data_IF_093048464844
#
_entry.id   IF_093048464844
#
_cell.length_a   1.000
_cell.length_b   1.000
_cell.length_c   1.000
_cell.angle_alpha   90.00
_cell.angle_beta   90.00
_cell.angle_gamma   90.00
#
_symmetry.space_group_name_H-M   'P 1'
#
loop_
_entity.id
_entity.type
_entity.pdbx_description
1 polymer ?
#
# COMPACT_ATOMS: atom_id res chain seq x y z
N UNK A 1 -5.31 -9.51 14.66
CA UNK A 1 -5.16 -9.01 13.83
C UNK A 1 -5.44 -9.46 12.45
N UNK A 2 -5.72 -8.61 11.34
CA UNK A 2 -6.08 -9.47 10.21
C UNK A 2 -4.35 -9.37 9.39
N UNK A 3 -4.25 -10.79 8.60
CA UNK A 3 -3.18 -10.51 7.74
C UNK A 3 -3.36 -10.81 6.12
N UNK A 4 -2.97 -9.46 5.37
CA UNK A 4 -3.54 -9.37 4.24
C UNK A 4 -2.41 -9.52 3.01
N UNK A 5 -2.68 -9.79 2.21
CA UNK A 5 -1.30 -9.19 1.03
C UNK A 5 -1.66 -8.71 0.30
N UNK A 6 -0.31 -7.35 0.02
CA UNK A 6 -0.30 -6.70 -1.36
C UNK A 6 0.30 -7.45 -2.47
N UNK A 7 -0.01 -6.84 -3.54
CA UNK A 7 0.42 -7.88 -4.64
C UNK A 7 1.24 -6.86 -5.91
N UNK A 8 1.82 -7.34 -5.79
CA UNK A 8 2.72 -7.12 -7.74
C UNK A 8 1.85 -7.19 -9.03
N UNK A 9 0.63 -6.56 -9.40
CA UNK A 9 -0.47 -7.04 -10.43
C UNK A 9 0.66 -7.60 -11.33
N UNK A 10 -0.03 -8.84 -11.45
CA UNK A 10 0.83 -10.01 -12.65
C UNK A 10 -0.64 -10.47 -13.14
N UNK A 11 -0.78 -10.02 -14.66
CA UNK A 11 -1.91 -10.98 -15.21
C UNK A 11 -2.21 -12.24 -15.56
N UNK A 12 -0.93 -12.81 -15.18
CA UNK A 12 -1.06 -14.59 -15.18
C UNK A 12 -0.83 -14.97 -14.12
N UNK A 13 -0.67 -14.53 -13.00
CA UNK A 13 -0.49 -15.03 -11.69
C UNK A 13 -1.93 -14.34 -10.59
N UNK A 14 -2.70 -14.83 -10.89
CA UNK A 14 -3.49 -14.86 -10.29
C UNK A 14 -4.22 -15.98 -9.05
N UNK A 15 -3.50 -16.98 -9.36
CA UNK A 15 -3.10 -18.36 -8.16
C UNK A 15 -2.76 -18.12 -7.14
N UNK A 16 -1.82 -16.47 -7.23
CA UNK A 16 -1.26 -16.19 -6.35
C UNK A 16 -2.48 -16.08 -4.81
N UNK A 17 -3.46 -15.28 -5.54
CA UNK A 17 -4.40 -14.51 -4.96
C UNK A 17 -5.30 -15.76 -3.98
N UNK A 18 -5.20 -16.68 -5.03
CA UNK A 18 -6.45 -18.04 -4.80
C UNK A 18 -5.98 -18.41 -3.45
N UNK A 19 -4.29 -18.62 -3.63
CA UNK A 19 -3.68 -19.45 -2.66
C UNK A 19 -3.70 -18.37 -1.11
N UNK A 20 -3.96 -17.03 -1.44
CA UNK A 20 -3.86 -16.39 -0.33
C UNK A 20 -5.08 -16.62 0.64
N UNK A 21 -6.57 -16.83 -0.54
CA UNK A 21 -7.78 -17.30 0.08
C UNK A 21 -7.59 -18.21 0.72
N UNK A 22 -7.44 -19.21 -0.11
CA UNK A 22 -7.44 -20.60 0.65
C UNK A 22 -6.58 -20.75 2.48
N UNK A 23 -5.45 -19.85 2.12
CA UNK A 23 -4.87 -20.02 3.56
C UNK A 23 -5.38 -18.95 4.70
N UNK A 24 -6.27 -18.37 4.50
CA UNK A 24 -7.34 -16.99 5.07
C UNK A 24 -6.28 -15.86 5.40
N UNK A 25 -5.96 -15.55 4.17
CA UNK A 25 -5.82 -14.34 3.91
C UNK A 25 -7.14 -13.60 4.26
N UNK A 26 -6.96 -12.31 4.89
CA UNK A 26 -8.40 -11.24 5.07
C UNK A 26 -8.50 -10.40 3.44
N UNK A 27 -7.77 -10.02 3.24
CA UNK A 27 -7.47 -8.85 2.12
C UNK A 27 -6.46 -9.56 1.41
N UNK A 28 -6.73 -8.62 0.30
CA UNK A 28 -5.77 -8.77 -1.36
C UNK A 28 -5.86 -7.06 -2.05
N UNK A 29 -4.35 -6.81 -1.90
CA UNK A 29 -4.31 -5.41 -1.90
C UNK A 29 -3.47 -4.95 -3.43
N UNK A 30 -4.27 -4.65 -4.38
CA UNK A 30 -3.46 -5.22 -6.03
C UNK A 30 -2.84 -3.53 -6.25
N UNK A 31 -1.39 -3.36 -6.55
CA UNK A 31 -0.94 -2.46 -6.22
C UNK A 31 -0.95 -1.65 -7.73
N UNK A 32 -1.31 -0.68 -7.79
CA UNK A 32 -1.04 0.55 -9.32
C UNK A 32 -0.05 1.20 -9.23
N UNK A 33 1.08 0.29 -10.32
CA UNK A 33 2.03 1.21 -10.75
C UNK A 33 2.09 1.02 -12.16
N UNK A 34 2.03 1.52 -12.77
CA UNK A 34 1.93 1.47 -14.25
C UNK A 34 3.14 1.58 -14.61
N UNK A 35 3.78 1.20 -15.86
CA UNK A 35 5.15 0.65 -16.34
C UNK A 35 6.32 -0.35 -15.47
N UNK A 36 5.96 -0.77 -13.98
CA UNK A 36 6.45 -1.66 -13.34
C UNK A 36 5.26 -2.88 -13.64
N UNK A 37 4.34 -2.98 -13.26
CA UNK A 37 3.26 -4.27 -13.26
C UNK A 37 2.25 -4.07 -14.52
N UNK A 38 1.42 -5.07 -14.30
CA UNK A 38 0.46 -5.14 -14.89
C UNK A 38 -0.84 -4.14 -14.61
N UNK A 39 -1.73 -3.78 -15.33
CA UNK A 39 -3.41 -2.99 -15.17
C UNK A 39 -3.70 -3.83 -13.52
N UNK A 40 -3.72 -2.69 -12.93
CA UNK A 40 -4.69 -3.08 -11.22
C UNK A 40 -6.13 -3.92 -11.39
N UNK A 41 -6.60 -2.85 -12.38
CA UNK A 41 -8.39 -3.42 -12.51
C UNK A 41 -8.74 -4.85 -13.23
N UNK A 42 -7.88 -4.87 -14.12
CA UNK A 42 -7.77 -5.71 -15.74
C UNK A 42 -7.38 -7.34 -14.27
N UNK A 43 -6.70 -6.77 -13.51
CA UNK A 43 -6.00 -8.03 -12.63
C UNK A 43 -6.68 -8.07 -11.43
N UNK A 44 -7.81 -7.21 -10.72
CA UNK A 44 -8.53 -7.07 -9.96
C UNK A 44 -9.64 -7.94 -10.88
N UNK A 45 -10.19 -7.64 -11.77
CA UNK A 45 -11.30 -8.07 -12.36
C UNK A 45 -11.34 -9.87 -12.52
N UNK A 46 -10.03 -10.61 -12.99
CA UNK A 46 -9.48 -11.83 -12.79
C UNK A 46 -9.81 -12.51 -11.53
N UNK A 47 -8.79 -11.58 -10.63
CA UNK A 47 -9.12 -12.24 -9.11
C UNK A 47 -10.62 -12.36 -8.28
N UNK A 48 -11.59 -11.27 -8.85
CA UNK A 48 -12.74 -10.96 -8.28
C UNK A 48 -13.66 -12.04 -8.82
N UNK A 49 -13.26 -12.73 -10.35
CA UNK A 49 -14.00 -14.31 -11.06
C UNK A 49 -13.13 -15.45 -10.18
N UNK A 50 -12.60 -15.29 -9.60
CA UNK A 50 -11.44 -16.58 -9.36
C UNK A 50 -11.60 -16.77 -7.75
N UNK A 51 -11.85 -15.74 -7.02
CA UNK A 51 -12.18 -16.15 -5.69
C UNK A 51 -13.62 -15.33 -5.13
N UNK A 52 -13.58 -15.85 -3.77
CA UNK A 52 -14.81 -15.75 -3.17
C UNK A 52 -15.29 -15.04 -1.81
N UNK A 53 -14.30 -15.30 -0.66
CA UNK A 53 -14.28 -14.86 0.25
C UNK A 53 -13.10 -13.48 1.01
N UNK A 54 -12.11 -13.36 -0.05
CA UNK A 54 -11.19 -12.72 0.76
C UNK A 54 -11.26 -11.37 0.14
N UNK A 55 -11.24 -10.08 0.34
CA UNK A 55 -11.74 -9.00 0.26
C UNK A 55 -10.42 -8.15 -0.47
N UNK A 56 -11.17 -7.73 -1.65
CA UNK A 56 -10.11 -7.04 -2.72
C UNK A 56 -10.45 -5.72 -3.18
N UNK A 57 -8.83 -5.00 -3.57
CA UNK A 57 -9.07 -3.72 -3.79
C UNK A 57 -7.64 -3.39 -4.06
N UNK A 58 -7.90 -2.25 -4.39
CA UNK A 58 -6.54 -1.59 -5.26
C UNK A 58 -5.39 -1.21 -3.68
N UNK A 59 -4.55 -1.34 -3.90
CA UNK A 59 -3.64 -1.22 -2.97
C UNK A 59 -1.77 -0.56 -3.50
N UNK A 60 -2.09 0.98 -3.52
CA UNK A 60 -3.34 1.58 -4.39
C UNK A 60 -3.91 2.57 -5.37
N UNK A 61 -4.50 2.27 -5.46
CA UNK A 61 -4.68 3.20 -6.85
C UNK A 61 -4.42 4.73 -7.01
N UNK A 62 -3.68 5.42 -7.86
CA UNK A 62 -3.27 6.28 -7.90
C UNK A 62 -3.89 7.91 -8.61
N UNK A 63 -4.29 8.75 -7.45
CA UNK A 63 -4.91 9.63 -7.62
C UNK A 63 -4.17 10.84 -8.94
N UNK A 64 -2.78 10.35 -9.01
CA UNK A 64 -2.19 11.74 -9.99
C UNK A 64 -1.84 10.87 -11.72
N UNK A 65 -2.43 9.76 -11.55
CA UNK A 65 -2.35 8.64 -12.91
C UNK A 65 -3.60 8.55 -13.35
N UNK A 66 -4.46 8.64 -12.81
CA UNK A 66 -6.32 8.29 -13.06
C UNK A 66 -7.36 9.65 -12.27
N UNK A 67 -7.84 10.38 -13.38
CA UNK A 67 -9.39 10.92 -12.74
C UNK A 67 -10.03 10.22 -11.66
N UNK A 68 -10.64 11.21 -10.77
CA UNK A 68 -11.30 10.46 -9.80
C UNK A 68 -12.81 9.60 -10.67
N UNK A 69 -13.66 10.44 -11.53
CA UNK A 69 -14.60 9.74 -12.16
C UNK A 69 -13.84 8.40 -12.89
N UNK A 70 -12.88 8.32 -13.43
CA UNK A 70 -12.48 7.01 -13.99
C UNK A 70 -12.09 6.05 -12.89
N UNK A 71 -11.55 6.42 -11.79
CA UNK A 71 -11.31 5.59 -10.82
C UNK A 71 -12.63 5.00 -9.97
N UNK A 72 -13.44 6.11 -9.80
CA UNK A 72 -15.42 5.39 -9.52
C UNK A 72 -15.63 4.80 -9.92
N UNK A 73 -15.55 4.90 -11.58
CA UNK A 73 -16.56 3.73 -12.42
C UNK A 73 -15.46 2.25 -12.28
N UNK A 74 -13.77 2.77 -12.16
CA UNK A 74 -13.23 1.42 -12.37
C UNK A 74 -13.64 0.37 -10.86
N UNK A 75 -13.28 0.56 -9.83
CA UNK A 75 -13.92 0.12 -8.76
C UNK A 75 -15.46 -0.63 -8.49
N UNK A 76 -16.48 0.68 -9.01
CA UNK A 76 -17.25 -0.02 -9.03
C UNK A 76 -18.07 -1.08 -9.79
N UNK A 77 -17.49 -1.21 -10.96
CA UNK A 77 -17.58 -2.18 -11.57
C UNK A 77 -16.58 -3.88 -11.32
N UNK A 78 -15.44 -3.34 -10.35
CA UNK A 78 -15.15 -4.50 -9.49
C UNK A 78 -15.72 -5.06 -8.89
N UNK A 79 -16.97 -3.75 -8.03
CA UNK A 79 -17.84 -4.14 -6.98
C UNK A 79 -19.51 -4.96 -8.10
N UNK A 80 -18.86 -5.12 -8.66
CA UNK A 80 -20.31 -5.92 -9.17
C UNK A 80 -19.76 -7.30 -9.48
N UNK A 81 -18.44 -7.40 -9.95
CA UNK A 81 -18.01 -8.98 -9.65
C UNK A 81 -18.09 -9.13 -8.56
N UNK A 82 -17.70 -8.28 -7.39
CA UNK A 82 -17.07 -8.96 -6.22
C UNK A 82 -18.03 -8.01 -4.66
N UNK A 83 -19.08 -8.22 -4.65
CA UNK A 83 -19.93 -7.01 -4.20
C UNK A 83 -20.08 -7.55 -2.88
N UNK A 84 -19.63 -6.41 -1.95
CA UNK A 84 -19.55 -6.63 -0.75
C UNK A 84 -18.76 -7.04 -0.43
N UNK A 85 -17.53 -7.45 -0.71
CA UNK A 85 -16.24 -8.07 -0.51
C UNK A 85 -15.13 -6.98 -0.92
N UNK A 86 -15.77 -5.48 -1.90
CA UNK A 86 -14.73 -4.78 -2.69
C UNK A 86 -14.15 -3.54 -2.06
N UNK A 87 -13.10 -2.95 -2.29
CA UNK A 87 -12.62 -1.65 -1.52
C UNK A 87 -12.11 -0.77 -1.85
N UNK A 88 -11.88 -0.03 -1.74
CA UNK A 88 -10.94 1.09 -2.59
C UNK A 88 -9.75 1.61 -2.17
N UNK A 89 -8.51 1.36 -1.81
CA UNK A 89 -7.29 1.98 -1.73
C UNK A 89 -7.12 2.77 -2.73
N UNK A 90 -6.64 4.37 -2.16
CA UNK A 90 -6.02 5.27 -3.13
C UNK A 90 -5.47 6.01 -2.21
N UNK A 91 -3.94 6.85 -2.81
CA UNK A 91 -3.08 7.71 -2.76
C UNK A 91 -2.37 8.11 -3.38
N UNK A 92 -1.51 9.59 -3.06
CA UNK A 92 -0.95 10.53 -4.11
C UNK A 92 0.17 9.66 -5.32
N UNK A 93 0.38 8.25 -5.01
CA UNK A 93 0.90 7.85 -5.64
C UNK A 93 2.98 8.14 -6.15
N UNK A 94 3.38 7.95 -4.96
CA UNK A 94 4.88 8.44 -5.08
C UNK A 94 5.16 7.75 -6.35
N UNK A 95 5.51 6.14 -5.70
CA UNK A 95 6.39 5.23 -7.17
C UNK A 95 5.51 5.68 -8.75
N UNK A 96 3.92 6.07 -8.98
CA UNK A 96 3.90 5.32 -9.99
C UNK A 96 4.13 6.98 -10.92
N UNK A 97 4.35 8.06 -9.79
CA UNK A 97 5.00 9.24 -10.52
C UNK A 97 6.24 9.60 -10.79
N UNK A 98 7.07 8.82 -9.83
CA UNK A 98 8.50 9.17 -10.21
C UNK A 98 8.99 8.00 -11.11
N UNK A 99 8.44 7.01 -11.26
CA UNK A 99 8.93 6.17 -13.01
C UNK A 99 8.77 6.55 -13.57
N UNK A 100 7.62 7.93 -14.12
CA UNK A 100 7.70 8.77 -14.95
C UNK A 100 8.60 9.63 -14.69
N UNK A 101 9.47 10.11 -14.02
CA UNK A 101 10.27 11.29 -13.58
C UNK A 101 9.41 12.40 -13.41
N UNK A 102 8.35 12.07 -12.71
CA UNK A 102 7.81 13.15 -12.05
C UNK A 102 7.24 13.51 -11.05
N UNK A 103 6.94 15.00 -10.39
CA UNK A 103 7.06 15.03 -9.04
C UNK A 103 6.26 14.91 -8.35
N UNK A 104 6.25 14.27 -7.16
CA UNK A 104 4.97 14.18 -6.39
C UNK A 104 4.23 15.06 -6.41
N UNK A 105 2.87 14.24 -6.05
CA UNK A 105 1.51 15.00 -6.28
C UNK A 105 1.23 16.31 -5.42
N UNK A 106 0.44 17.41 -5.00
CA UNK A 106 0.42 18.06 -4.01
C UNK A 106 -0.88 17.59 -3.19
N UNK A 107 -0.22 18.08 -2.62
CA UNK A 107 -1.52 17.71 -1.29
C UNK A 107 -2.71 18.62 -1.63
N UNK A 108 -2.89 19.57 -2.11
CA UNK A 108 -4.03 20.39 -2.28
C UNK A 108 -4.68 19.76 -3.76
N UNK A 109 -4.10 18.87 -4.34
CA UNK A 109 -4.53 18.27 -5.94
C UNK A 109 -4.91 16.99 -4.92
N UNK A 110 -4.35 15.91 -4.48
CA UNK A 110 -5.08 15.33 -3.66
C UNK A 110 -6.18 15.22 -2.84
N UNK A 111 -6.35 16.57 -2.44
CA UNK A 111 -7.52 16.65 -1.60
C UNK A 111 -8.50 17.28 -2.27
N UNK A 112 -8.48 17.68 -3.70
CA UNK A 112 -9.65 17.95 -4.68
C UNK A 112 -9.93 16.56 -5.50
N UNK A 113 -9.54 15.73 -5.29
CA UNK A 113 -9.35 14.43 -5.70
C UNK A 113 -10.20 13.66 -4.77
N UNK A 114 -10.46 13.89 -3.64
CA UNK A 114 -10.75 12.98 -2.45
C UNK A 114 -12.54 13.31 -2.50
N UNK A 115 -12.64 14.74 -2.67
CA UNK A 115 -13.50 15.58 -2.46
C UNK A 115 -14.67 15.27 -3.69
N UNK A 116 -14.25 14.80 -5.14
CA UNK A 116 -14.84 14.68 -6.39
C UNK A 116 -14.83 12.96 -5.88
N UNK A 117 -14.51 11.99 -5.60
CA UNK A 117 -13.97 10.69 -5.55
C UNK A 117 -15.18 10.29 -4.73
N UNK A 118 -15.43 11.00 -3.51
CA UNK A 118 -16.11 10.24 -2.29
C UNK A 118 -17.83 10.38 -2.66
N UNK A 119 -17.66 11.32 -3.43
CA UNK A 119 -19.33 11.05 -3.85
C UNK A 119 -19.76 10.21 -4.97
N UNK A 120 -19.16 10.38 -5.79
CA UNK A 120 -19.17 9.75 -6.79
C UNK A 120 -18.88 8.15 -6.50
N UNK A 121 -18.13 7.38 -5.29
CA UNK A 121 -18.34 6.16 -4.82
C UNK A 121 -20.12 5.85 -3.80
N UNK A 122 -20.41 6.94 -3.30
CA UNK A 122 -21.37 6.93 -2.79
C UNK A 122 -22.83 7.03 -3.81
N UNK A 123 -22.67 7.05 -4.99
CA UNK A 123 -23.61 6.95 -5.84
C UNK A 123 -24.14 8.34 -6.32
N UNK A 124 -23.43 9.14 -5.80
CA UNK A 124 -24.03 10.91 -5.70
C UNK A 124 -23.23 11.60 -6.55
N UNK A 125 -24.14 12.56 -6.68
CA UNK A 125 -23.41 14.05 -7.97
C UNK A 125 -21.80 14.50 -7.33
N UNK A 126 -21.26 14.79 -7.92
CA UNK A 126 -19.77 15.38 -7.47
C UNK A 126 -19.47 16.23 -8.14
N UNK A 127 -18.54 17.61 -7.68
CA UNK A 127 -18.15 18.64 -8.19
C UNK A 127 -16.74 18.04 -9.09
N UNK A 128 -16.68 18.28 -10.30
CA UNK A 128 -15.10 18.14 -10.93
C UNK A 128 -14.86 19.33 -11.62
N UNK A 129 -13.26 19.48 -10.70
CA UNK A 129 -12.85 20.85 -10.98
C UNK A 129 -12.20 20.75 -12.46
N UNK A 130 -12.53 21.77 -13.78
CA UNK A 130 -11.39 21.24 -15.09
C UNK A 130 -11.31 22.81 -14.99
N UNK A 131 -9.81 23.08 -15.00
CA UNK A 131 -9.57 24.45 -15.23
C UNK A 131 -10.29 25.53 -13.92
N UNK A 132 -10.93 27.07 -13.94
CA UNK A 132 -11.29 27.43 -13.15
C UNK A 132 -12.90 27.47 -13.40
N UNK A 133 -13.28 25.90 -13.69
CA UNK A 133 -14.60 25.88 -13.86
C UNK A 133 -14.74 24.98 -12.60
N UNK A 134 -16.20 24.60 -12.41
CA UNK A 134 -16.79 23.43 -11.56
C UNK A 134 -17.87 22.73 -12.04
N UNK A 135 -17.78 21.92 -12.50
CA UNK A 135 -18.86 21.04 -13.37
C UNK A 135 -19.22 19.80 -12.58
N UNK A 136 -20.48 19.66 -12.17
CA UNK A 136 -21.34 18.98 -11.98
C UNK A 136 -21.37 17.45 -12.61
N UNK A 137 -21.00 16.78 -12.22
CA UNK A 137 -21.15 14.80 -12.54
C UNK A 137 -21.41 14.18 -11.70
N UNK A 138 -21.70 12.54 -12.62
CA UNK A 138 -22.17 11.71 -11.77
C UNK A 138 -22.49 10.30 -12.54
N UNK A 139 -22.56 8.82 -12.05
CA UNK A 139 -22.76 8.40 -12.35
C UNK A 139 -24.44 8.11 -13.57
N UNK A 140 -24.33 8.27 -14.49
CA UNK A 140 -25.70 8.43 -15.95
C UNK A 140 -26.55 7.70 -16.06
N UNK A 141 -26.19 6.07 -15.37
CA UNK A 141 -26.98 4.93 -15.85
C UNK A 141 -26.95 4.18 -14.81
N UNK A 142 -26.99 4.60 -13.33
CA UNK A 142 -26.40 3.18 -12.56
C UNK A 142 -27.20 2.26 -11.87
N UNK A 143 -28.59 2.67 -12.86
CA UNK A 143 -29.69 1.33 -12.64
C UNK A 143 -29.79 0.22 -13.75
N UNK A 144 -28.51 0.34 -14.25
CA UNK A 144 -28.09 -0.88 -15.59
C UNK A 144 -27.62 -1.80 -15.30
N UNK A 145 -26.88 -1.90 -14.21
CA UNK A 145 -25.75 -2.80 -13.82
C UNK A 145 -24.66 -2.51 -14.53
N UNK A 146 -24.15 -1.63 -14.94
CA UNK A 146 -23.12 -1.61 -15.62
C UNK A 146 -21.76 -1.20 -14.31
N UNK A 147 -22.22 -0.39 -13.08
CA UNK A 147 -21.10 -0.32 -11.96
C UNK A 147 -22.23 -0.89 -10.76
N UNK A 148 -21.51 -1.42 -9.79
CA UNK A 148 -22.66 -1.29 -8.46
C UNK A 148 -22.13 -0.79 -7.70
N UNK A 149 -22.99 0.14 -6.85
CA UNK A 149 -22.66 0.99 -6.20
C UNK A 149 -23.57 1.07 -4.86
N UNK A 150 -24.58 0.11 -5.08
CA UNK A 150 -25.64 -0.14 -3.63
C UNK A 150 -24.92 -1.06 -2.65
N UNK A 151 -23.97 -1.88 -2.72
CA UNK A 151 -23.14 -2.04 -1.98
C UNK A 151 -22.00 -1.36 -1.74
N UNK A 152 -21.83 -0.78 -0.51
CA UNK A 152 -20.65 0.35 -0.14
C UNK A 152 -18.72 -0.42 -0.56
N UNK A 153 -18.18 0.39 -1.02
CA UNK A 153 -16.96 0.60 -0.98
C UNK A 153 -16.29 1.33 -0.10
N UNK A 154 -15.95 0.58 1.28
CA UNK A 154 -14.52 1.19 1.88
C UNK A 154 -13.69 2.09 0.82
N UNK A 155 -13.39 3.02 1.61
CA UNK A 155 -12.12 4.15 0.84
C UNK A 155 -11.36 3.74 1.99
N UNK A 156 -9.81 4.03 1.58
CA UNK A 156 -8.60 3.58 2.24
C UNK A 156 -8.06 4.52 1.84
N UNK A 157 -7.50 5.66 2.77
CA UNK A 157 -6.57 6.87 2.10
C UNK A 157 -5.20 6.33 2.64
N UNK A 158 -4.32 6.46 1.45
CA UNK A 158 -2.92 6.49 1.62
C UNK A 158 -1.90 7.49 2.44
N UNK A 159 -1.65 7.60 3.80
CA UNK A 159 -0.91 8.99 4.21
C UNK A 159 0.44 8.29 4.78
N UNK A 160 1.72 9.26 4.50
CA UNK A 160 2.70 8.64 5.24
C UNK A 160 2.91 10.29 5.99
N UNK A 161 2.38 11.39 5.73
CA UNK A 161 2.61 12.36 6.54
C UNK A 161 1.53 13.01 7.30
N UNK A 162 1.64 14.14 7.98
CA UNK A 162 0.34 14.78 8.62
C UNK A 162 -0.80 15.32 8.10
N UNK A 163 -0.55 16.00 6.58
CA UNK A 163 -0.94 16.44 5.94
C UNK A 163 -2.20 14.90 5.08
N UNK A 164 -1.25 14.09 5.00
CA UNK A 164 -2.59 12.88 4.37
C UNK A 164 -2.80 12.08 5.27
N UNK A 165 -2.37 12.38 6.11
CA UNK A 165 -2.97 11.51 7.27
C UNK A 165 -4.25 12.13 7.88
N UNK A 166 -3.90 13.40 8.02
CA UNK A 166 -5.43 14.54 8.01
C UNK A 166 -6.59 13.98 6.98
N UNK A 167 -6.00 13.81 5.75
CA UNK A 167 -6.95 13.73 4.79
C UNK A 167 -7.92 12.10 4.90
N UNK A 168 -6.66 11.02 5.03
CA UNK A 168 -7.15 10.17 5.46
C UNK A 168 -8.37 9.90 6.82
N UNK A 169 -7.83 10.77 7.53
CA UNK A 169 -9.21 10.98 8.77
C UNK A 169 -10.47 11.43 7.81
N UNK A 170 -10.44 12.34 7.23
CA UNK A 170 -11.24 13.63 6.82
C UNK A 170 -12.20 12.69 6.03
N UNK A 171 -11.37 11.77 4.84
CA UNK A 171 -12.39 11.48 3.58
C UNK A 171 -12.54 9.75 3.66
N UNK A 172 -11.59 9.37 4.28
CA UNK A 172 -11.57 7.52 4.22
C UNK A 172 -12.48 6.96 5.17
N UNK A 173 -12.47 5.76 4.86
CA UNK A 173 -13.15 5.38 5.98
C UNK A 173 -11.72 4.26 6.55
N UNK A 174 -10.91 4.15 5.96
CA UNK A 174 -9.84 3.37 6.74
C UNK A 174 -8.47 4.38 5.97
N UNK A 175 -7.65 3.57 7.12
CA UNK A 175 -5.99 4.03 6.25
C UNK A 175 -5.06 3.37 6.10
N UNK A 176 -4.13 3.40 4.73
CA UNK A 176 -3.05 2.99 4.12
C UNK A 176 -1.76 3.64 5.14
N UNK A 177 -0.96 2.92 6.28
CA UNK A 177 -0.08 3.52 6.55
C UNK A 177 1.36 2.58 6.22
N UNK A 178 2.64 3.51 6.18
CA UNK A 178 4.10 2.46 5.89
C UNK A 178 4.94 2.61 7.02
N UNK A 179 4.58 1.94 8.14
CA UNK A 179 5.07 1.74 9.59
C UNK A 179 4.24 0.60 10.27
N UNK A 180 5.16 0.32 11.17
CA UNK A 180 5.03 -1.17 11.91
C UNK A 180 5.93 -0.80 13.22
N UNK A 181 5.77 0.40 13.20
CA UNK A 181 6.26 0.26 14.95
C UNK A 181 5.09 1.32 15.76
N UNK A 182 4.95 0.88 17.24
CA UNK A 182 3.68 1.01 17.76
C UNK A 182 3.09 2.21 17.98
N UNK A 183 4.64 2.93 18.16
CA UNK A 183 4.75 4.82 18.97
C UNK A 183 4.25 5.72 17.55
N UNK A 184 4.75 4.92 16.12
CA UNK A 184 4.74 5.75 15.18
C UNK A 184 3.22 5.30 14.40
N UNK A 185 2.44 4.12 14.92
CA UNK A 185 1.27 4.11 14.85
C UNK A 185 -0.04 5.57 16.10
N UNK A 186 0.34 4.93 17.10
CA UNK A 186 -0.34 5.93 18.15
C UNK A 186 -0.42 7.80 17.58
N UNK A 187 0.89 8.08 17.01
CA UNK A 187 1.51 9.24 16.54
C UNK A 187 0.36 9.37 15.09
N UNK A 188 0.65 8.44 14.15
CA UNK A 188 -0.69 8.66 12.91
C UNK A 188 -1.76 8.53 13.50
N UNK A 189 -2.32 7.51 14.56
CA UNK A 189 -3.72 7.78 15.21
C UNK A 189 -4.13 9.22 15.08
N UNK A 190 -3.36 9.97 16.07
CA UNK A 190 -3.50 11.22 16.59
C UNK A 190 -3.76 11.96 15.26
N UNK A 191 -3.29 12.51 14.22
CA UNK A 191 -3.13 13.19 13.15
C UNK A 191 -4.57 12.76 11.88
N UNK A 192 -4.95 11.26 11.91
CA UNK A 192 -5.84 11.15 11.47
C UNK A 192 -7.46 11.32 12.52
N UNK A 193 -7.55 11.42 13.50
CA UNK A 193 -8.29 11.86 14.74
C UNK A 193 -8.38 13.62 14.29
N UNK A 194 -6.99 13.98 14.20
CA UNK A 194 -7.70 15.67 13.82
C UNK A 194 -8.01 16.20 12.79
N UNK A 195 -7.79 15.12 11.13
CA UNK A 195 -8.67 15.32 10.09
C UNK A 195 -9.98 14.98 10.11
N UNK A 196 -10.19 13.93 11.17
CA UNK A 196 -11.48 13.22 11.36
C UNK A 196 -12.56 14.58 12.13
N UNK A 197 -11.76 15.16 13.15
CA UNK A 197 -12.44 16.14 13.78
C UNK A 197 -13.14 17.56 13.03
N UNK A 198 -12.43 17.65 12.22
CA UNK A 198 -12.69 18.77 11.05
C UNK A 198 -14.18 18.85 10.55
N UNK A 199 -14.32 17.53 10.35
CA UNK A 199 -15.70 17.19 9.80
C UNK A 199 -16.59 16.43 10.81
N UNK A 200 -16.05 16.78 11.91
CA UNK A 200 -17.36 15.94 13.10
C UNK A 200 -17.52 14.13 12.76
N UNK A 201 -16.41 13.70 12.11
CA UNK A 201 -15.92 12.38 12.45
C UNK A 201 -16.08 11.57 13.51
N UNK A 202 -16.49 10.84 13.83
CA UNK A 202 -15.30 9.99 15.04
C UNK A 202 -15.07 8.50 14.65
N UNK A 203 -13.93 8.53 14.89
CA UNK A 203 -12.67 7.34 14.80
C UNK A 203 -12.70 6.50 15.77
N UNK A 204 -13.28 6.39 17.00
CA UNK A 204 -12.72 6.38 18.18
C UNK A 204 -13.90 4.90 18.31
N UNK A 205 -14.70 4.47 17.67
CA UNK A 205 -15.01 3.32 17.50
C UNK A 205 -14.31 2.10 16.99
N UNK A 206 -14.43 1.01 17.25
CA UNK A 206 -13.61 0.30 16.46
C UNK A 206 -14.44 0.00 14.75
N UNK A 207 -15.51 -0.08 14.54
CA UNK A 207 -16.32 -0.19 13.94
C UNK A 207 -16.10 0.81 12.58
N UNK A 208 -15.96 1.97 12.94
CA UNK A 208 -16.20 3.25 12.04
C UNK A 208 -14.94 3.58 11.33
N UNK A 209 -13.11 2.93 11.70
CA UNK A 209 -11.76 3.17 10.70
C UNK A 209 -11.30 2.01 10.57
N UNK A 210 -10.74 1.26 9.76
CA UNK A 210 -9.62 0.33 9.81
C UNK A 210 -8.48 0.76 9.40
N UNK A 211 -7.78 0.59 9.65
CA UNK A 211 -5.95 0.55 9.83
C UNK A 211 -5.09 -0.66 9.16
N UNK A 212 -4.21 -0.23 8.00
CA UNK A 212 -3.55 -0.96 7.54
C UNK A 212 -1.99 -0.70 7.12
N UNK A 213 -0.86 -1.32 7.55
CA UNK A 213 0.23 -0.80 7.74
C UNK A 213 1.13 -1.92 6.81
N UNK A 214 1.59 -1.60 4.68
CA UNK A 214 2.04 -2.42 4.50
C UNK A 214 3.61 -2.31 4.99
N UNK A 215 4.14 -3.68 5.09
CA UNK A 215 5.49 -4.40 5.29
C UNK A 215 5.81 -5.46 4.89
N UNK A 216 6.61 -6.42 4.87
CA UNK A 216 6.88 -7.72 4.56
C UNK A 216 7.32 -8.52 5.89
N UNK A 217 6.71 -9.89 5.98
CA UNK A 217 7.21 -10.84 7.04
C UNK A 217 7.70 -12.01 6.90
N UNK A 218 9.36 -11.99 7.29
CA UNK A 218 10.09 -13.41 7.28
C UNK A 218 9.80 -14.01 8.81
N UNK A 219 9.50 -15.14 8.73
CA UNK A 219 10.00 -16.01 10.41
C UNK A 219 10.90 -16.85 10.02
N UNK A 220 11.74 -16.63 10.93
CA UNK A 220 13.13 -17.20 10.95
C UNK A 220 13.19 -18.71 11.81
N UNK A 221 13.94 -19.34 11.06
CA UNK A 221 14.36 -20.82 11.42
C UNK A 221 15.31 -20.50 12.80
N UNK A 222 14.94 -21.68 13.82
CA UNK A 222 16.08 -21.75 14.55
C UNK A 222 17.68 -21.48 14.63
N UNK A 223 18.20 -20.59 14.87
CA UNK A 223 19.13 -19.64 14.67
C UNK A 223 19.92 -19.22 14.01
N UNK A 224 18.58 -19.11 12.78
CA UNK A 224 18.79 -18.22 11.25
C UNK A 224 19.13 -17.04 11.63
N UNK A 225 20.35 -16.23 10.62
CA UNK A 225 20.85 -14.88 10.90
C UNK A 225 19.86 -14.50 9.94
N UNK A 226 19.68 -12.77 10.87
CA UNK A 226 18.47 -11.59 9.90
C UNK A 226 19.03 -11.71 8.94
N UNK A 227 20.58 -11.37 8.37
CA UNK A 227 20.51 -11.93 7.11
C UNK A 227 21.45 -12.42 6.13
N UNK A 228 20.82 -13.68 6.45
CA UNK A 228 21.25 -14.95 6.15
C UNK A 228 20.63 -14.76 3.92
N UNK A 229 21.02 -15.47 3.16
CA UNK A 229 20.58 -15.29 2.12
C UNK A 229 19.09 -16.07 1.79
N UNK A 230 18.55 -17.06 2.48
CA UNK A 230 16.60 -16.77 2.97
C UNK A 230 16.18 -15.17 3.24
N UNK A 231 16.20 -15.06 3.92
CA UNK A 231 15.98 -13.61 4.82
C UNK A 231 16.06 -12.74 3.36
N UNK A 232 17.02 -12.17 3.10
CA UNK A 232 17.31 -11.62 1.57
C UNK A 232 16.81 -11.46 0.55
N UNK A 233 16.05 -13.36 0.06
CA UNK A 233 15.40 -13.53 -1.00
C UNK A 233 13.93 -13.11 -0.55
N UNK A 234 14.13 -13.52 0.51
CA UNK A 234 12.32 -13.47 1.05
C UNK A 234 11.87 -11.54 1.19
N UNK A 235 12.73 -10.55 1.59
CA UNK A 235 12.07 -9.37 2.06
C UNK A 235 13.37 -8.04 1.17
N UNK A 236 14.40 -8.64 0.60
CA UNK A 236 15.16 -7.59 0.61
C UNK A 236 14.85 -6.94 -0.96
N UNK A 237 14.14 -6.51 -1.30
CA UNK A 237 13.65 -5.56 -2.30
C UNK A 237 12.62 -5.11 -1.56
N UNK A 238 11.54 -5.36 -0.45
CA UNK A 238 10.92 -4.21 0.55
C UNK A 238 11.55 -3.62 1.04
N UNK A 239 13.50 -4.06 1.48
CA UNK A 239 14.21 -3.05 2.47
C UNK A 239 14.54 -2.11 1.08
N UNK A 240 14.82 -2.43 0.06
CA UNK A 240 15.79 -1.65 -0.67
C UNK A 240 14.53 -1.02 -1.37
N UNK A 241 13.31 -1.15 -1.62
CA UNK A 241 12.37 0.07 -1.81
C UNK A 241 11.95 1.30 -0.42
N UNK A 242 11.86 0.54 0.58
CA UNK A 242 12.22 1.44 2.08
C UNK A 242 13.54 2.67 1.78
N UNK A 243 14.55 2.14 1.32
CA UNK A 243 16.04 3.03 0.87
C UNK A 243 15.88 4.25 -0.31
N UNK A 244 14.82 3.23 -1.40
CA UNK A 244 14.75 4.25 -2.26
C UNK A 244 13.91 5.18 -2.39
N UNK A 245 12.87 5.40 -1.13
CA UNK A 245 11.65 6.14 -0.78
C UNK A 245 12.77 7.11 0.11
N UNK A 246 13.69 7.11 1.21
CA UNK A 246 14.48 7.96 1.38
C UNK A 246 14.88 8.81 0.74
N UNK A 247 15.43 7.62 -0.24
CA UNK A 247 17.12 8.92 -1.13
C UNK A 247 15.45 10.17 -1.86
N UNK A 248 14.33 9.73 -2.09
CA UNK A 248 13.61 10.20 -3.10
C UNK A 248 13.23 11.17 -1.92
N UNK A 249 12.86 11.29 -0.36
CA UNK A 249 12.69 12.38 0.51
C UNK A 249 13.59 13.11 0.25
N UNK A 250 15.08 12.59 0.69
CA UNK A 250 16.09 13.57 0.82
C UNK A 250 15.81 14.63 -0.62
N UNK A 251 16.30 14.06 -1.68
CA UNK A 251 16.52 14.71 -2.58
C UNK A 251 15.21 15.47 -3.00
N UNK A 252 13.87 15.42 -2.82
CA UNK A 252 12.80 16.79 -3.15
C UNK A 252 12.18 16.76 -2.15
N UNK A 253 13.22 17.19 -0.98
CA UNK A 253 12.49 17.53 0.15
C UNK A 253 13.30 18.07 1.25
N UNK A 254 14.93 17.33 1.55
CA UNK A 254 15.84 17.47 1.78
C UNK A 254 15.70 17.24 3.44
N UNK A 255 14.88 15.53 3.33
CA UNK A 255 14.37 15.34 4.81
C UNK A 255 15.75 14.15 5.01
N UNK A 256 16.47 14.16 6.33
CA UNK A 256 17.42 12.91 6.79
C UNK A 256 16.92 11.89 6.62
N UNK A 257 17.80 10.81 6.26
CA UNK A 257 17.81 9.35 6.15
C UNK A 257 17.35 8.83 7.57
N UNK A 258 16.97 8.17 7.66
CA UNK A 258 16.52 7.14 9.06
C UNK A 258 17.85 6.56 9.56
N UNK A 259 17.95 6.54 10.86
CA UNK A 259 19.40 5.99 11.44
C UNK A 259 19.84 4.99 10.88
N UNK A 260 18.58 3.70 10.55
CA UNK A 260 18.88 2.85 10.19
C UNK A 260 19.97 2.72 8.83
N UNK A 261 19.87 3.56 8.22
CA UNK A 261 20.60 3.74 6.52
C UNK A 261 21.91 4.40 6.95
N UNK A 262 22.41 4.96 8.08
CA UNK A 262 23.63 5.54 7.98
C UNK A 262 24.54 4.76 7.66
N UNK A 263 24.77 3.43 8.20
CA UNK A 263 25.64 2.71 7.99
C UNK A 263 26.82 2.60 6.10
N UNK A 264 24.98 2.42 5.57
CA UNK A 264 25.04 2.57 3.80
C UNK A 264 24.60 3.74 3.03
N UNK A 265 24.51 4.85 3.56
CA UNK A 265 23.76 6.17 3.07
C UNK A 265 24.70 6.82 1.93
N UNK A 266 25.99 7.02 2.26
CA UNK A 266 27.18 7.22 1.44
C UNK A 266 27.46 7.05 0.31
N UNK A 267 27.52 5.61 0.35
CA UNK A 267 27.46 4.63 -0.65
C UNK A 267 26.53 4.56 -1.88
N UNK A 268 25.33 4.36 -1.08
CA UNK A 268 23.54 4.29 -2.32
C UNK A 268 23.71 5.81 -1.88
N UNK A 269 24.30 6.65 -2.18
CA UNK A 269 23.93 7.76 -2.40
C UNK A 269 24.57 7.85 -3.98
N UNK A 270 26.08 8.00 -3.59
CA UNK A 270 27.44 7.70 -4.39
C UNK A 270 26.81 6.87 -5.67
N UNK A 271 26.35 5.56 -5.66
CA UNK A 271 25.73 4.97 -6.33
C UNK A 271 25.19 5.27 -7.45
N UNK A 272 23.73 5.91 -6.90
CA UNK A 272 22.57 6.72 -8.02
C UNK A 272 23.60 7.70 -8.40
N UNK A 273 23.99 8.36 -7.49
CA UNK A 273 24.62 10.09 -8.59
C UNK A 273 25.41 9.76 -9.54
N UNK A 274 26.01 8.33 -9.55
CA UNK A 274 26.85 8.07 -10.90
C UNK A 274 25.70 7.80 -11.56
N UNK A 275 24.34 7.55 -11.72
CA UNK A 275 23.71 7.57 -13.40
C UNK A 275 23.55 8.53 -13.86
N UNK A 276 23.30 9.15 -14.87
CA UNK A 276 22.42 10.31 -15.48
C UNK A 276 21.27 10.85 -15.13
N UNK A 277 21.20 12.04 -14.42
CA UNK A 277 20.28 12.64 -13.75
C UNK A 277 18.95 12.44 -14.46
N UNK A 278 19.11 12.79 -15.74
CA UNK A 278 17.61 12.52 -16.73
C UNK A 278 17.09 11.55 -16.40
N UNK A 279 17.93 10.02 -16.04
CA UNK A 279 17.22 8.75 -16.32
C UNK A 279 17.15 7.75 -14.92
N UNK A 280 17.85 8.93 -13.90
CA UNK A 280 18.24 8.22 -12.95
C UNK A 280 16.80 7.45 -11.42
N UNK A 281 15.57 8.37 -11.96
CA UNK A 281 14.23 7.84 -11.66
C UNK A 281 13.77 6.11 -12.03
N UNK A 282 14.26 6.07 -13.76
CA UNK A 282 14.27 4.37 -13.87
C UNK A 282 15.57 3.68 -13.41
N UNK A 283 16.45 3.64 -13.07
CA UNK A 283 17.02 2.98 -12.40
C UNK A 283 16.81 2.81 -10.62
N UNK A 284 16.30 3.71 -10.10
CA UNK A 284 16.08 3.93 -8.60
C UNK A 284 14.68 2.68 -8.72
N UNK A 285 14.27 2.51 -9.54
CA UNK A 285 12.58 1.62 -9.58
C UNK A 285 12.95 0.33 -10.20
N UNK A 286 13.98 0.16 -10.81
CA UNK A 286 14.42 -1.44 -11.37
C UNK A 286 14.07 -1.95 -10.34
N UNK A 287 13.93 -3.36 -10.51
CA UNK A 287 13.57 -4.54 -9.68
C UNK A 287 12.52 -4.07 -8.13
N UNK A 288 11.72 -3.05 -8.45
CA UNK A 288 10.99 -2.63 -7.24
C UNK A 288 9.91 -3.29 -6.18
N UNK A 289 9.98 -3.64 -5.43
CA UNK A 289 9.03 -4.58 -4.71
C UNK A 289 9.30 -5.88 -4.84
N UNK A 290 10.34 -6.24 -5.87
CA UNK A 290 10.08 -7.71 -6.51
C UNK A 290 11.46 -8.42 -6.42
N UNK A 291 12.78 -7.83 -6.69
CA UNK A 291 13.63 -8.92 -6.71
C UNK A 291 14.65 -7.53 -6.36
N UNK A 292 15.97 -7.64 -6.11
CA UNK A 292 17.07 -6.53 -5.57
C UNK A 292 18.03 -6.93 -7.00
N UNK A 293 18.55 -5.40 -7.69
CA UNK A 293 19.54 -5.71 -8.00
C UNK A 293 20.49 -5.47 -7.95
N UNK A 294 22.18 -6.32 -8.33
CA UNK A 294 23.12 -7.00 -8.33
C UNK A 294 23.52 -5.60 -7.48
N UNK A 295 23.98 -5.13 -8.12
CA UNK A 295 24.53 -3.42 -7.08
C UNK A 295 23.78 -3.07 -6.11
N UNK A 296 22.69 -3.50 -5.82
CA UNK A 296 22.37 -2.94 -4.19
C UNK A 296 22.40 -4.19 -3.19
N UNK A 297 22.66 -5.30 -3.79
CA UNK A 297 22.94 -6.49 -2.74
C UNK A 297 23.89 -6.12 -1.68
N UNK A 298 24.58 -5.56 -1.80
CA UNK A 298 25.66 -5.23 -0.25
C UNK A 298 24.95 -4.28 0.51
N UNK A 299 23.82 -3.55 0.40
CA UNK A 299 23.03 -2.49 1.18
C UNK A 299 22.06 -3.40 1.56
N UNK A 300 21.69 -4.96 2.20
CA UNK A 300 20.94 -4.94 2.88
C UNK A 300 21.55 -5.48 3.89
N UNK A 301 22.15 -4.43 4.62
CA UNK A 301 23.02 -4.85 6.55
C UNK A 301 21.29 -5.47 7.08
N UNK A 302 21.80 -6.36 8.50
CA UNK A 302 20.55 -6.70 9.11
C UNK A 302 19.54 -5.23 9.42
N UNK A 303 20.44 -4.00 9.78
CA UNK A 303 19.61 -2.57 10.30
C UNK A 303 18.79 -2.87 9.23
N UNK A 304 19.27 -2.35 7.54
CA UNK A 304 18.29 -2.24 6.94
C UNK A 304 16.86 -2.81 6.39
N UNK A 305 17.29 -4.39 6.52
CA UNK A 305 16.17 -5.38 6.75
C UNK A 305 14.92 -4.94 8.03
N UNK A 306 15.69 -4.91 9.03
CA UNK A 306 14.93 -4.94 10.02
C UNK A 306 13.91 -3.54 9.89
N UNK A 307 14.69 -2.74 9.53
CA UNK A 307 13.55 -1.10 9.96
C UNK A 307 12.64 -1.11 8.73
N UNK A 308 12.56 -2.01 7.90
CA UNK A 308 11.73 -2.23 6.83
C UNK A 308 10.83 -3.69 6.84
N UNK A 309 10.93 -4.59 7.33
CA UNK A 309 10.65 -5.62 6.94
C UNK A 309 10.12 -6.51 8.72
N UNK A 310 9.19 -7.06 8.99
CA UNK A 310 8.81 -7.90 10.21
C UNK A 310 9.51 -8.99 10.61
N UNK A 311 10.99 -8.99 10.77
CA UNK A 311 11.98 -10.34 10.90
C UNK A 311 12.27 -10.69 12.03
N UNK A 312 11.71 -12.16 12.58
CA UNK A 312 12.04 -12.85 13.86
C UNK A 312 11.32 -14.14 14.02
N UNK A 313 11.43 -14.76 14.82
CA UNK A 313 10.96 -15.91 15.16
C UNK A 313 9.25 -15.99 15.38
N UNK A 314 9.23 -17.12 15.28
CA UNK A 314 7.47 -17.51 15.22
C UNK A 314 6.80 -16.24 16.27
N UNK A 315 7.31 -16.81 17.65
CA UNK A 315 6.79 -15.66 18.62
C UNK A 315 7.39 -14.64 19.00
N UNK A 316 8.48 -13.73 18.53
CA UNK A 316 8.69 -12.13 18.42
C UNK A 316 7.68 -12.03 17.57
N UNK A 317 7.12 -12.65 16.15
CA UNK A 317 6.33 -11.86 15.61
C UNK A 317 5.21 -11.72 16.03
N UNK A 318 4.25 -12.46 16.39
CA UNK A 318 3.12 -12.62 17.04
C UNK A 318 2.84 -11.60 18.28
N UNK A 319 4.22 -11.06 19.43
CA UNK A 319 4.26 -10.54 20.11
C UNK A 319 4.50 -8.98 19.55
N UNK A 320 4.95 -8.62 18.55
CA UNK A 320 4.81 -7.65 17.81
C UNK A 320 3.43 -7.10 16.86
N UNK A 321 2.76 -8.40 16.71
CA UNK A 321 1.25 -8.08 16.05
C UNK A 321 0.50 -7.48 17.14
N UNK A 322 0.35 -8.32 18.57
CA UNK A 322 -0.14 -7.70 19.48
C UNK A 322 0.33 -6.35 19.92
N UNK A 323 1.47 -6.07 20.03
CA UNK A 323 1.70 -4.58 20.80
C UNK A 323 1.10 -3.92 19.49
N UNK A 324 1.27 -4.17 18.10
CA UNK A 324 0.45 -3.19 17.01
C UNK A 324 -0.63 -3.16 16.96
N UNK A 325 -1.56 -4.41 17.36
CA UNK A 325 -3.18 -4.29 18.25
C UNK A 325 -3.46 -3.17 18.94
N UNK A 326 -2.04 -3.50 20.05
CA UNK A 326 -2.76 -2.76 21.15
C UNK A 326 -2.27 -1.25 20.72
N UNK A 327 -1.72 -0.77 19.93
CA UNK A 327 -1.33 0.58 19.03
C UNK A 327 -2.36 1.13 18.32
N UNK A 328 -3.56 0.28 18.17
CA UNK A 328 -4.55 0.59 16.93
C UNK A 328 -4.22 0.08 15.39
N UNK A 329 -3.38 -0.77 15.39
CA UNK A 329 -3.35 -1.20 13.60
C UNK A 329 -4.72 -2.19 13.71
N UNK A 330 -5.33 -2.32 12.37
CA UNK A 330 -6.07 -3.26 12.22
C UNK A 330 -5.79 -4.56 11.22
N UNK A 331 -4.79 -3.99 10.64
CA UNK A 331 -3.93 -5.23 9.80
C UNK A 331 -2.68 -5.11 9.25
N UNK A 332 -1.94 -5.71 9.17
CA UNK A 332 -0.50 -5.97 8.08
C UNK A 332 -0.87 -6.48 7.03
N UNK A 333 -0.02 -5.87 6.05
CA UNK A 333 -0.43 -6.32 4.75
C UNK A 333 1.23 -6.69 4.33
N UNK A 334 1.18 -8.25 3.31
CA UNK A 334 2.68 -8.18 3.27
C UNK A 334 3.00 -8.27 1.96
N UNK A 335 4.22 -7.85 1.61
CA UNK A 335 4.64 -7.86 0.07
C UNK A 335 5.87 -8.42 0.13
N UNK A 336 6.02 -9.68 -0.22
CA UNK A 336 7.48 -10.50 -0.23
C UNK A 336 8.09 -10.23 -1.44
N UNK A 337 9.45 -10.39 -1.93
CA UNK A 337 9.99 -11.12 -2.93
C UNK A 337 8.97 -11.34 -4.35
N UNK A 338 9.16 -11.03 -5.04
CA UNK A 338 8.10 -11.84 -5.86
C UNK A 338 8.54 -13.08 -6.34
N UNK A 339 9.97 -13.86 -6.46
CA UNK A 339 10.33 -15.42 -6.45
C UNK A 339 9.90 -16.27 -5.50
N UNK A 340 10.17 -15.82 -3.99
CA UNK A 340 9.86 -16.34 -3.23
C UNK A 340 8.10 -16.16 -2.02
N UNK A 341 7.76 -15.31 -2.92
CA UNK A 341 6.07 -15.25 -2.61
C UNK A 341 5.29 -16.33 -2.49
N UNK A 342 5.10 -17.40 -2.63
CA UNK A 342 4.28 -18.44 -2.35
C UNK A 342 5.10 -18.85 -0.93
N UNK A 343 6.54 -19.64 -0.69
CA UNK A 343 6.80 -19.80 0.01
C UNK A 343 6.77 -19.04 1.30
N UNK A 344 7.00 -17.43 1.52
CA UNK A 344 6.76 -16.67 2.21
C UNK A 344 5.02 -16.72 2.40
N UNK A 345 4.08 -16.75 1.65
CA UNK A 345 2.69 -17.23 1.75
C UNK A 345 1.95 -18.07 2.90
N UNK A 346 2.90 -19.35 2.28
CA UNK A 346 2.66 -20.67 3.06
C UNK A 346 3.42 -20.42 4.66
N UNK A 347 4.24 -20.43 4.78
CA UNK A 347 4.72 -20.07 5.95
C UNK A 347 4.05 -18.76 7.48
N UNK A 348 4.00 -17.69 6.37
CA UNK A 348 3.19 -16.85 7.45
C UNK A 348 1.79 -17.36 7.76
N UNK A 349 1.23 -17.96 7.06
CA UNK A 349 0.08 -18.58 6.93
C UNK A 349 0.24 -19.79 8.38
N UNK A 350 0.98 -20.71 8.01
CA UNK A 350 1.17 -21.74 8.96
C UNK A 350 1.69 -21.69 10.25
N UNK A 351 2.37 -20.29 10.60
CA UNK A 351 3.00 -20.06 11.51
C UNK A 351 2.85 -18.84 12.40
N UNK A 352 1.65 -18.10 11.42
CA UNK A 352 1.21 -16.76 12.02
C UNK A 352 -0.54 -16.63 12.31
N UNK A 353 -0.75 -16.79 10.92
CA UNK A 353 -2.35 -16.89 10.33
C UNK A 353 -3.09 -17.80 11.53
N UNK A 354 -2.37 -18.75 11.60
CA UNK A 354 -3.02 -19.94 12.59
C UNK A 354 -3.22 -19.43 13.82
N UNK A 355 -2.33 -18.79 14.59
CA UNK A 355 -1.98 -18.45 16.07
C UNK A 355 -2.19 -17.22 16.03
N UNK A 356 -3.06 -16.01 15.46
CA UNK A 356 -3.39 -14.97 15.84
C UNK A 356 -4.52 -14.70 16.15
#
# INVERSE_FOLDING_TARGET
>A
MDIGVCVASHINDIDYVVRAEELGYSHAWMADSQMLWSDCYATLALVADKTSRINIGTGVAVSGTRPAPVNAAGIATINALAPGRTFFGVGSGNTARRVMGLPPQRIAEFEQYLQTLVPLLAGNEAELRYDDKSIPIKHIMPDKGFVNLSDPIPLYVSGFGPKSLGLAGKYGDGAVLGITDPQAISGARHMLNEGARSVEKDLESPSNFYTTALTTMVVLDDGEAIDSDRVKAECGAMAMAAVHYSYDQFRNFGHQPPNALSGIWEDYTNLLESYPADRRHQRIHAGHNCWVVEEEEKFLTPEVLNASSMIGTRDQIIERLSDLTDAGLDQVMILPNFDTRFDVLERVAADIIQNV
#
